data_IF_171599548353
#
_entry.id   IF_171599548353
#
_cell.length_a   1.000
_cell.length_b   1.000
_cell.length_c   1.000
_cell.angle_alpha   90.00
_cell.angle_beta   90.00
_cell.angle_gamma   90.00
#
_symmetry.space_group_name_H-M   'P 1'
#
loop_
_entity.id
_entity.type
_entity.pdbx_description
1 polymer ?
#
# COMPACT_ATOMS: atom_id res chain seq x y z
N UNK A 1 -8.93 -1.96 13.88
CA UNK A 1 -7.36 -1.27 13.17
C UNK A 1 -7.39 0.53 13.66
N UNK A 2 -7.04 0.89 14.69
CA UNK A 2 -7.05 2.58 14.44
C UNK A 2 -6.04 2.57 13.93
N UNK A 3 -5.62 3.83 12.84
CA UNK A 3 -4.87 4.70 12.13
C UNK A 3 -4.07 5.28 12.53
N UNK A 4 -2.53 5.48 13.30
CA UNK A 4 -1.78 6.28 13.83
C UNK A 4 -1.72 7.37 13.18
N UNK A 5 -2.77 8.50 13.32
CA UNK A 5 -2.69 9.83 12.90
C UNK A 5 -2.39 9.66 11.25
N UNK A 6 -2.92 10.06 10.50
CA UNK A 6 -2.85 9.93 8.81
C UNK A 6 -1.91 11.06 8.42
N UNK A 7 -0.97 9.74 7.54
CA UNK A 7 0.20 11.07 6.92
C UNK A 7 -0.35 11.71 5.77
N UNK A 8 -0.18 13.16 5.63
CA UNK A 8 -1.38 13.16 4.22
C UNK A 8 -0.44 13.64 3.08
N UNK A 9 1.08 13.44 3.21
CA UNK A 9 1.74 13.84 2.00
C UNK A 9 1.92 11.94 1.39
N UNK A 10 1.91 11.21 1.95
CA UNK A 10 1.96 9.56 1.82
C UNK A 10 0.64 9.48 0.79
N UNK A 11 -1.20 10.06 1.76
CA UNK A 11 -2.34 10.26 1.18
C UNK A 11 -1.98 10.52 0.05
N UNK A 12 -1.69 11.40 -0.31
CA UNK A 12 -1.37 12.23 -1.85
C UNK A 12 -0.39 11.86 -2.55
N UNK A 13 0.51 11.11 -2.38
CA UNK A 13 1.51 10.35 -3.45
C UNK A 13 0.54 9.05 -3.78
N UNK A 14 -0.08 8.80 -2.98
CA UNK A 14 -0.78 6.79 -3.24
C UNK A 14 -2.12 7.45 -4.19
N UNK A 15 -2.56 8.61 -4.05
CA UNK A 15 -4.07 9.06 -4.74
C UNK A 15 -3.37 9.67 -6.25
N UNK A 16 -2.23 10.20 -6.45
CA UNK A 16 -1.34 10.25 -7.63
C UNK A 16 -1.19 9.50 -8.34
N UNK A 17 -0.73 8.25 -7.68
CA UNK A 17 -0.39 6.90 -8.30
C UNK A 17 -1.68 5.57 -8.41
N UNK A 18 -2.52 6.06 -8.62
CA UNK A 18 -3.87 5.66 -8.76
C UNK A 18 -4.19 4.15 -7.53
N UNK A 19 -4.28 5.42 -6.12
CA UNK A 19 -4.04 4.23 -5.15
C UNK A 19 -5.97 3.79 -5.01
N UNK A 20 -7.11 4.36 -6.07
CA UNK A 20 -8.03 4.22 -5.57
C UNK A 20 -8.27 2.35 -5.94
N UNK A 21 -7.90 1.72 -6.34
CA UNK A 21 -7.78 0.24 -6.51
C UNK A 21 -7.60 -0.11 -4.82
N UNK A 22 -6.96 0.37 -3.85
CA UNK A 22 -6.67 -0.42 -2.86
C UNK A 22 -8.09 -0.23 -1.63
N UNK A 23 -9.02 0.85 -2.18
CA UNK A 23 -10.33 0.34 -1.65
C UNK A 23 -11.38 -0.87 -1.77
N UNK A 24 -10.72 -1.35 -2.58
CA UNK A 24 -11.27 -3.32 -3.10
C UNK A 24 -10.60 -3.51 -2.87
N UNK A 25 -9.60 -3.56 -1.47
CA UNK A 25 -8.52 -4.64 -1.05
C UNK A 25 -9.18 -5.01 -0.13
N UNK A 26 -9.07 -6.59 -0.12
CA UNK A 26 -10.38 -7.82 0.61
C UNK A 26 -8.70 -8.20 1.77
N UNK A 27 -7.62 -7.74 2.14
CA UNK A 27 -6.50 -7.72 2.76
C UNK A 27 -6.47 -9.46 2.89
N UNK A 28 -6.40 -9.88 1.59
CA UNK A 28 -5.95 -11.38 1.32
C UNK A 28 -4.10 -11.47 1.32
N UNK A 29 -3.49 -10.87 1.29
CA UNK A 29 -1.63 -10.93 1.39
C UNK A 29 -1.47 -11.09 -0.53
N UNK A 30 -1.90 -11.43 -0.68
CA UNK A 30 -1.46 -11.76 -2.15
C UNK A 30 -0.53 -11.11 -2.97
N UNK A 31 -0.91 -9.68 -2.63
CA UNK A 31 0.04 -8.54 -3.19
C UNK A 31 1.13 -8.51 -2.78
N UNK A 32 1.60 -8.93 -1.05
CA UNK A 32 2.94 -8.79 -0.49
C UNK A 32 3.46 -10.33 -1.14
N UNK A 33 3.26 -11.39 -1.43
CA UNK A 33 3.73 -12.75 -1.88
C UNK A 33 4.44 -12.06 -3.30
N UNK A 34 3.62 -11.40 -3.90
CA UNK A 34 4.41 -10.76 -5.21
C UNK A 34 5.33 -9.94 -5.64
N UNK A 35 5.78 -9.57 -4.09
CA UNK A 35 6.13 -8.11 -4.23
C UNK A 35 7.44 -8.07 -4.88
N UNK A 36 7.89 -7.28 -6.18
CA UNK A 36 9.50 -8.16 -6.30
C UNK A 36 10.57 -7.49 -5.26
N UNK A 37 10.29 -6.46 -4.55
CA UNK A 37 11.00 -5.97 -3.51
C UNK A 37 11.35 -6.71 -2.17
N UNK A 38 10.69 -7.66 -2.19
CA UNK A 38 10.55 -8.89 -1.11
C UNK A 38 12.24 -9.77 -1.35
N UNK A 39 12.39 -9.80 -2.63
CA UNK A 39 13.60 -10.33 -3.19
C UNK A 39 15.44 -9.34 -3.44
N UNK A 40 15.09 -8.49 -2.94
CA UNK A 40 15.75 -7.30 -2.48
C UNK A 40 16.81 -6.96 -1.71
N UNK A 41 18.02 -7.91 -1.33
CA UNK A 41 18.80 -7.58 0.17
C UNK A 41 19.99 -7.01 -0.03
N UNK A 42 20.43 -6.29 0.77
CA UNK A 42 21.36 -5.11 0.51
C UNK A 42 23.00 -6.55 1.26
#
# INVERSE_FOLDING_TARGET
METVAPYKEIIDVIKASGGDAFKRCFQCGLCDTVCPWNRVRS
#
